data_IF_817445763229
#
_entry.id   IF_817445763229
#
_cell.length_a   1.000
_cell.length_b   1.000
_cell.length_c   1.000
_cell.angle_alpha   90.00
_cell.angle_beta   90.00
_cell.angle_gamma   90.00
#
_symmetry.space_group_name_H-M   'P 1'
#
loop_
_entity.id
_entity.type
_entity.pdbx_description
1 polymer ?
#
# COMPACT_ATOMS: atom_id res chain seq x y z
N UNK A 1 15.85 -23.85 1.13
CA UNK A 1 15.26 -22.86 0.37
C UNK A 1 14.84 -21.79 1.01
N UNK A 2 15.24 -20.45 0.72
CA UNK A 2 15.01 -19.31 1.94
C UNK A 2 13.54 -18.60 1.25
N UNK A 3 13.27 -17.97 2.38
CA UNK A 3 12.43 -16.76 2.05
C UNK A 3 12.64 -16.04 1.40
N UNK A 4 11.76 -15.24 0.15
CA UNK A 4 12.55 -13.82 -0.15
C UNK A 4 11.34 -13.03 0.63
N UNK A 5 11.94 -12.00 1.17
CA UNK A 5 10.68 -10.79 1.71
C UNK A 5 11.67 -9.24 0.85
N UNK A 6 11.17 -8.79 0.61
CA UNK A 6 10.68 -6.91 0.18
C UNK A 6 10.61 -6.06 1.01
N UNK A 7 11.59 -5.24 0.95
CA UNK A 7 11.50 -4.31 2.12
C UNK A 7 11.45 -2.91 1.60
N UNK A 8 10.69 -2.50 1.81
CA UNK A 8 9.80 -1.08 1.06
C UNK A 8 9.38 0.12 1.76
N UNK A 9 9.76 1.16 1.63
CA UNK A 9 8.44 2.30 2.60
C UNK A 9 7.73 3.34 1.53
N UNK A 10 7.22 2.43 -0.01
CA UNK A 10 6.41 2.46 -0.54
C UNK A 10 4.95 2.00 -0.60
N UNK A 11 3.64 2.22 0.10
CA UNK A 11 2.72 0.97 -0.07
C UNK A 11 1.74 1.63 -1.34
N UNK A 12 1.98 0.38 -1.90
CA UNK A 12 1.19 0.56 -3.38
C UNK A 12 -0.13 -0.03 -3.35
N UNK A 13 -1.33 0.43 -3.25
CA UNK A 13 -2.60 0.60 -2.71
C UNK A 13 -3.17 -0.15 -4.15
N UNK A 14 -4.19 -1.39 -4.45
CA UNK A 14 -4.81 -2.10 -5.45
C UNK A 14 -6.14 -0.84 -6.00
N UNK A 15 -5.93 0.22 -5.99
CA UNK A 15 -7.04 0.73 -5.83
C UNK A 15 -6.75 2.27 -7.05
N UNK A 16 -7.77 2.62 -7.97
CA UNK A 16 -6.82 3.58 -8.51
C UNK A 16 -7.06 4.83 -7.77
N UNK A 17 -8.27 5.28 -6.64
CA UNK A 17 -8.65 6.30 -5.97
C UNK A 17 -9.10 5.75 -5.08
N UNK A 18 -8.44 6.60 -3.79
CA UNK A 18 -8.51 6.01 -2.16
C UNK A 18 -10.68 6.34 -2.10
N UNK A 19 -11.10 5.38 -1.74
CA UNK A 19 -12.40 5.13 -1.53
C UNK A 19 -13.12 6.20 -0.54
N UNK A 20 -13.89 6.57 -1.05
CA UNK A 20 -14.66 8.08 0.38
C UNK A 20 -15.24 7.38 1.54
N UNK A 21 -16.13 6.76 0.99
CA UNK A 21 -17.18 5.77 2.68
C UNK A 21 -16.83 4.35 2.41
N UNK A 22 -16.67 3.78 3.76
CA UNK A 22 -16.11 2.75 4.47
C UNK A 22 -16.84 1.60 3.29
N UNK A 23 -17.96 1.32 2.90
CA UNK A 23 -18.63 0.61 2.29
C UNK A 23 -18.63 0.00 0.90
N UNK A 24 -17.38 0.96 0.68
CA UNK A 24 -16.48 0.77 -0.70
C UNK A 24 -15.47 -0.22 -0.88
N UNK A 25 -15.77 -1.28 -0.70
CA UNK A 25 -14.86 -2.27 -0.86
C UNK A 25 -14.72 -2.21 -2.49
N UNK A 26 -13.39 -1.70 -2.78
CA UNK A 26 -12.66 -1.98 -4.47
C UNK A 26 -12.52 -3.48 -4.40
N UNK A 27 -13.14 -4.40 -4.87
CA UNK A 27 -13.46 -5.87 -5.14
C UNK A 27 -12.73 -6.85 -3.58
N UNK A 28 -12.67 -7.94 -3.60
CA UNK A 28 -12.31 -9.06 -2.88
C UNK A 28 -11.04 -8.99 -1.69
N UNK A 29 -10.17 -7.98 -2.32
CA UNK A 29 -9.02 -8.07 -1.79
C UNK A 29 -8.58 -7.04 -0.98
N UNK A 30 -9.78 -5.64 -0.54
CA UNK A 30 -9.93 -4.95 0.41
C UNK A 30 -10.82 -5.07 1.76
N UNK A 31 -9.95 -5.29 2.58
CA UNK A 31 -10.71 -5.24 3.81
C UNK A 31 -10.45 -3.71 4.41
N UNK A 32 -11.21 -2.76 3.76
CA UNK A 32 -11.64 -1.26 3.91
C UNK A 32 -12.25 -0.92 5.02
N UNK A 33 -11.49 -0.69 6.38
CA UNK A 33 -12.73 -0.11 7.56
C UNK A 33 -11.82 1.25 7.70
N UNK A 34 -12.29 2.12 7.84
CA UNK A 34 -12.40 3.35 8.48
C UNK A 34 -12.18 3.43 10.04
N UNK A 35 -11.53 3.39 10.79
CA UNK A 35 -11.66 3.02 12.60
C UNK A 35 -11.23 4.75 12.70
N UNK A 36 -11.70 5.90 13.58
CA UNK A 36 -10.88 6.58 14.16
C UNK A 36 -10.07 7.54 13.46
N UNK A 37 -9.83 7.21 11.75
CA UNK A 37 -9.05 8.09 11.03
C UNK A 37 -8.18 7.37 10.61
N UNK A 38 -8.18 5.86 11.20
CA UNK A 38 -7.14 4.72 10.52
C UNK A 38 -7.60 4.62 9.25
N UNK A 39 -6.77 4.08 8.36
CA UNK A 39 -6.90 3.03 7.30
C UNK A 39 -6.36 1.74 7.05
N UNK A 40 -7.08 0.75 7.91
CA UNK A 40 -6.83 -0.85 7.67
C UNK A 40 -7.26 -0.81 5.71
N UNK A 41 -6.05 -1.29 5.58
CA UNK A 41 -6.08 -2.17 4.21
C UNK A 41 -5.41 -3.57 4.47
N UNK A 42 -5.96 -4.75 4.29
CA UNK A 42 -5.64 -6.13 4.13
C UNK A 42 -5.16 -5.90 2.57
N UNK A 43 -3.90 -6.82 2.48
CA UNK A 43 -3.25 -6.80 0.62
C UNK A 43 -3.48 -8.22 0.97
N UNK A 44 -4.20 -9.52 -0.70
CA UNK A 44 -3.49 -10.35 -1.10
C UNK A 44 -2.85 -10.27 -2.02
N UNK A 45 -1.24 -9.58 -2.10
CA UNK A 45 -0.47 -9.84 -2.96
C UNK A 45 0.78 -11.01 -2.36
N UNK A 46 0.90 -12.09 -3.44
CA UNK A 46 1.77 -13.15 -3.35
C UNK A 46 3.12 -12.72 -3.19
N UNK A 47 3.46 -12.74 -1.86
CA UNK A 47 5.09 -12.74 -1.33
C UNK A 47 4.99 -11.95 -0.14
N UNK A 48 6.13 -12.10 0.62
CA UNK A 48 6.19 -11.39 1.74
C UNK A 48 7.23 -10.12 1.72
N UNK A 49 6.52 -8.78 2.40
CA UNK A 49 6.81 -7.49 1.91
C UNK A 49 6.62 -7.04 3.21
N UNK A 50 7.85 -6.33 4.03
CA UNK A 50 7.96 -5.91 5.26
C UNK A 50 8.31 -4.34 4.80
N UNK A 51 6.93 -3.72 5.58
CA UNK A 51 6.67 -2.19 5.68
C UNK A 51 7.40 -1.64 7.44
N UNK A 52 7.96 -0.70 7.17
CA UNK A 52 8.56 -0.28 8.73
C UNK A 52 7.24 0.39 9.46
N UNK A 53 6.91 -0.60 10.56
CA UNK A 53 6.16 -0.02 11.42
C UNK A 53 6.19 1.43 12.35
N UNK A 54 5.69 2.15 12.77
CA UNK A 54 6.20 3.27 13.49
C UNK A 54 6.58 4.20 12.30
N UNK A 55 7.04 4.02 10.84
CA UNK A 55 7.78 4.73 10.12
C UNK A 55 6.88 5.54 9.00
N UNK A 56 7.31 7.04 8.44
CA UNK A 56 6.34 7.38 7.47
C UNK A 56 6.55 6.56 5.99
N UNK A 57 5.76 6.40 5.40
CA UNK A 57 5.95 5.53 4.09
C UNK A 57 5.16 6.29 3.14
N UNK A 58 5.80 6.20 1.98
CA UNK A 58 4.72 6.95 0.69
C UNK A 58 3.48 6.36 0.24
N UNK A 59 2.76 6.67 0.08
CA UNK A 59 1.35 6.31 -0.12
C UNK A 59 1.15 6.38 -1.57
N UNK A 60 1.01 5.38 -2.66
CA UNK A 60 0.79 5.22 -4.14
C UNK A 60 -0.59 4.11 -4.56
N UNK A 61 -1.06 4.95 -5.29
CA UNK A 61 -1.95 4.12 -6.23
C UNK A 61 -1.15 3.08 -7.34
N UNK A 62 -2.35 2.17 -7.86
CA UNK A 62 -1.96 1.86 -8.68
C UNK A 62 -1.64 1.77 -10.14
N UNK A 63 -1.71 2.92 -10.35
CA UNK A 63 -1.66 4.07 -11.51
C UNK A 63 -0.51 4.84 -11.44
N UNK A 64 0.60 4.21 -10.22
CA UNK A 64 1.49 4.94 -9.54
C UNK A 64 1.19 6.24 -8.90
N UNK A 65 -0.06 6.79 -8.85
CA UNK A 65 -0.05 8.33 -8.25
C UNK A 65 -0.13 8.41 -7.05
N UNK A 66 0.91 9.47 -6.42
CA UNK A 66 1.23 9.76 -4.86
C UNK A 66 -0.24 10.37 -4.15
N UNK A 67 -0.48 9.53 -3.11
CA UNK A 67 -1.69 10.04 -2.41
C UNK A 67 -1.00 10.93 -1.59
N UNK A 68 -0.60 11.03 -0.64
CA UNK A 68 0.81 11.49 0.26
C UNK A 68 1.43 10.82 1.53
N UNK A 69 1.51 10.87 2.50
CA UNK A 69 2.57 10.03 3.52
C UNK A 69 1.31 10.03 4.71
N UNK A 70 1.79 8.16 4.56
CA UNK A 70 0.75 7.32 5.69
C UNK A 70 2.29 7.07 6.90
N UNK A 71 1.10 6.24 7.88
CA UNK A 71 2.40 5.31 8.97
C UNK A 71 2.17 4.10 9.08
N UNK A 72 2.80 3.31 9.18
CA UNK A 72 2.04 1.89 9.31
C UNK A 72 2.08 1.69 10.58
N UNK A 73 1.05 0.99 10.97
CA UNK A 73 0.64 0.32 12.52
C UNK A 73 0.96 -0.73 12.71
N UNK A 74 1.04 -1.80 11.57
CA UNK A 74 0.78 -3.30 11.74
C UNK A 74 1.41 -4.08 10.58
N UNK A 75 2.29 -4.42 10.55
CA UNK A 75 2.91 -5.56 9.06
C UNK A 75 2.84 -7.08 9.78
N UNK A 76 1.68 -7.93 8.55
CA UNK A 76 1.93 -9.12 8.91
C UNK A 76 1.88 -9.73 8.02
N UNK A 77 3.16 -11.38 8.00
CA UNK A 77 3.27 -11.95 7.09
C UNK A 77 2.40 -13.38 7.31
N UNK A 78 1.56 -13.71 6.53
CA UNK A 78 0.48 -14.92 6.34
C UNK A 78 0.90 -15.67 5.57
N UNK A 79 0.90 -17.13 5.94
CA UNK A 79 1.23 -18.46 4.94
C UNK A 79 -0.01 -18.79 4.78
N UNK A 80 -0.41 -18.85 3.25
CA UNK A 80 -1.43 -19.69 2.84
C UNK A 80 -1.41 -20.96 2.48
N UNK A 81 -2.65 -21.21 2.55
CA UNK A 81 -3.07 -22.76 2.35
C UNK A 81 -2.57 -23.48 1.19
N UNK A 82 -2.08 -22.77 0.13
CA UNK A 82 -1.61 -23.22 -0.75
C UNK A 82 -0.21 -22.88 -1.66
N UNK A 83 0.82 -22.98 -0.17
CA UNK A 83 2.35 -22.56 0.15
C UNK A 83 2.82 -21.29 0.21
N UNK A 84 2.13 -20.09 -0.80
CA UNK A 84 2.16 -18.71 -0.67
C UNK A 84 2.15 -17.80 0.39
N UNK A 85 2.37 -16.66 0.27
CA UNK A 85 3.03 -15.63 1.53
C UNK A 85 2.03 -14.42 1.34
N UNK A 86 1.47 -13.96 1.64
CA UNK A 86 0.81 -12.85 1.79
C UNK A 86 0.75 -11.53 2.77
N UNK A 87 0.99 -10.26 2.89
CA UNK A 87 1.48 -9.30 3.56
C UNK A 87 0.24 -8.58 3.55
N UNK A 88 -0.75 -8.38 5.15
CA UNK A 88 -1.90 -8.07 5.74
C UNK A 88 -1.19 -6.39 6.29
N UNK A 89 -1.33 -5.10 6.03
CA UNK A 89 -0.72 -4.21 6.72
C UNK A 89 -1.62 -2.72 6.87
N UNK A 90 -1.90 -2.93 8.29
CA UNK A 90 -2.65 -1.65 8.59
C UNK A 90 -1.94 -0.03 8.72
N UNK A 91 -2.41 0.76 8.41
CA UNK A 91 -2.02 1.88 8.10
C UNK A 91 -2.73 3.45 8.61
N UNK A 92 -2.25 4.90 8.36
CA UNK A 92 -2.93 5.91 8.57
C UNK A 92 -2.36 6.72 7.84
N UNK A 93 -3.11 7.59 7.27
CA UNK A 93 -2.63 8.58 6.41
C UNK A 93 -2.35 10.04 7.58
N UNK A 94 -1.17 9.97 7.24
CA UNK A 94 -0.60 11.12 8.35
C UNK A 94 -0.57 12.90 7.44
N UNK A 95 -0.90 12.78 6.13
CA UNK A 95 -0.91 13.70 5.12
C UNK A 95 -1.18 13.41 4.07
N UNK A 96 -1.96 14.30 3.47
CA UNK A 96 -2.42 13.89 1.76
C UNK A 96 -1.88 14.48 1.12
N UNK A 97 -1.72 14.81 -0.12
CA UNK A 97 -0.80 16.00 -0.90
C UNK A 97 -1.95 17.02 -1.21
N UNK A 98 -1.97 18.02 -1.98
CA UNK A 98 -2.76 18.80 -2.50
C UNK A 98 -2.53 18.49 -3.73
N UNK A 99 -3.12 18.98 -4.93
CA UNK A 99 -3.22 18.79 -6.34
C UNK A 99 -1.55 18.68 -7.10
N UNK A 100 -1.15 19.88 -6.42
CA UNK A 100 0.04 20.53 -7.44
C UNK A 100 1.26 19.28 -6.67
N UNK A 101 1.53 19.13 -5.21
CA UNK A 101 1.86 18.31 -4.56
C UNK A 101 2.31 16.40 -5.43
N UNK A 102 0.60 16.32 -5.43
CA UNK A 102 0.34 15.03 -6.19
C UNK A 102 1.17 14.66 -7.73
N UNK A 103 0.79 15.63 -8.67
CA UNK A 103 1.53 15.80 -9.62
C UNK A 103 2.66 16.05 -9.68
N UNK A 104 3.44 16.87 -9.09
CA UNK A 104 5.14 17.00 -8.78
C UNK A 104 5.68 15.81 -8.38
N UNK A 105 4.94 14.63 -7.43
CA UNK A 105 5.63 13.92 -6.52
C UNK A 105 5.57 12.71 -6.86
N UNK A 106 3.93 12.27 -8.13
CA UNK A 106 3.92 11.47 -8.97
C UNK A 106 5.17 11.41 -10.15
N UNK A 107 5.05 12.60 -10.42
CA UNK A 107 6.25 12.09 -11.80
C UNK A 107 7.60 12.02 -11.38
N UNK A 108 8.02 12.38 -10.32
CA UNK A 108 9.69 12.18 -9.83
C UNK A 108 9.36 10.71 -9.21
N UNK A 109 8.23 10.30 -8.70
CA UNK A 109 7.96 8.94 -8.32
C UNK A 109 8.66 7.49 -9.28
N UNK A 110 7.38 7.89 -9.93
CA UNK A 110 7.33 7.54 -11.95
C UNK A 110 8.89 7.50 -12.57
N UNK A 111 9.73 8.72 -12.30
CA UNK A 111 11.15 8.81 -13.14
C UNK A 111 11.80 7.63 -12.25
N UNK A 112 11.96 7.59 -10.49
CA UNK A 112 12.65 6.91 -9.42
C UNK A 112 12.46 5.26 -9.75
N UNK A 113 10.93 4.80 -9.83
CA UNK A 113 10.29 3.65 -9.92
C UNK A 113 10.09 3.06 -10.89
N UNK A 114 9.87 4.00 -12.11
CA UNK A 114 8.63 3.85 -13.28
C UNK A 114 9.17 2.00 -13.80
N UNK A 115 8.26 1.72 -14.31
CA UNK A 115 8.17 0.13 -15.04
C UNK A 115 8.79 -0.84 -13.77
N UNK A 116 8.26 -1.27 -13.33
CA UNK A 116 7.86 -2.61 -12.31
C UNK A 116 6.76 -3.31 -13.65
N UNK A 117 7.73 -4.23 -14.15
CA UNK A 117 7.08 -4.68 -15.41
C UNK A 117 5.61 -5.92 -14.38
N UNK A 118 4.67 -6.24 -15.15
CA UNK A 118 3.39 -6.66 -14.71
C UNK A 118 3.90 -7.71 -14.08
N UNK A 119 3.73 -8.50 -13.00
CA UNK A 119 4.37 -10.08 -12.55
C UNK A 119 5.54 -10.06 -11.22
N UNK A 120 5.27 -8.76 -10.80
CA UNK A 120 6.22 -9.20 -9.62
C UNK A 120 5.15 -9.01 -8.08
#
# INVERSE_FOLDING_TARGET
>A
MGYTFEFTWVLRLPVEELPTEPSQSPGDQLLWKRTHGNIILGFTREGGRMYPVGMPVLIVTNREETIGIGRIQRCEIHALPNGKQTTVVEFSITRMFDEQERRVVSEVFKEMYGYLPEGL
#
